data_IF_261208341032
#
_entry.id   IF_261208341032
#
_cell.length_a   1.000
_cell.length_b   1.000
_cell.length_c   1.000
_cell.angle_alpha   90.00
_cell.angle_beta   90.00
_cell.angle_gamma   90.00
#
_symmetry.space_group_name_H-M   'P 1'
#
loop_
_entity.id
_entity.type
_entity.pdbx_description
1 polymer ?
#
# COMPACT_ATOMS: atom_id res chain seq x y z
N UNK A 1 -16.06 -8.05 -24.80
CA UNK A 1 -15.14 -9.50 -24.70
C UNK A 1 -14.19 -8.89 -23.81
N UNK A 2 -13.04 -7.75 -24.10
CA UNK A 2 -12.02 -7.13 -23.58
C UNK A 2 -12.09 -6.89 -21.93
N UNK A 3 -13.38 -6.19 -21.75
CA UNK A 3 -13.51 -5.78 -20.22
C UNK A 3 -13.36 -7.58 -19.32
N UNK A 4 -13.92 -8.16 -19.80
CA UNK A 4 -14.25 -9.66 -19.33
C UNK A 4 -12.39 -9.97 -18.87
N UNK A 5 -11.66 -9.91 -20.21
CA UNK A 5 -10.61 -10.56 -19.97
C UNK A 5 -9.34 -9.74 -19.00
N UNK A 6 -9.73 -8.50 -18.73
CA UNK A 6 -8.97 -7.60 -18.09
C UNK A 6 -9.56 -8.28 -16.72
N UNK A 7 -10.75 -8.53 -15.92
CA UNK A 7 -11.17 -9.03 -15.00
C UNK A 7 -10.29 -10.02 -14.38
N UNK A 8 -10.72 -11.17 -15.38
CA UNK A 8 -9.81 -11.81 -14.83
C UNK A 8 -8.31 -11.91 -15.03
N UNK A 9 -7.93 -11.22 -15.36
CA UNK A 9 -6.01 -11.20 -15.62
C UNK A 9 -5.72 -10.77 -13.99
N UNK A 10 -6.31 -9.39 -13.61
CA UNK A 10 -6.33 -9.09 -12.30
C UNK A 10 -6.73 -9.87 -11.20
N UNK A 11 -8.07 -10.66 -11.01
CA UNK A 11 -8.01 -11.64 -10.31
C UNK A 11 -6.88 -12.70 -10.50
N UNK A 12 -6.20 -13.25 -11.15
CA UNK A 12 -5.27 -13.86 -11.17
C UNK A 12 -4.08 -13.65 -10.44
N UNK A 13 -3.70 -12.52 -10.94
CA UNK A 13 -2.96 -11.60 -10.68
C UNK A 13 -2.77 -11.58 -8.49
N UNK A 14 -4.29 -10.74 -7.98
CA UNK A 14 -4.72 -11.29 -6.70
C UNK A 14 -4.30 -12.40 -6.17
N UNK A 15 -4.78 -13.67 -6.64
CA UNK A 15 -4.97 -14.78 -5.93
C UNK A 15 -3.29 -15.31 -5.84
N UNK A 16 -2.55 -14.88 -6.67
CA UNK A 16 -0.98 -14.98 -6.52
C UNK A 16 -0.63 -14.13 -5.90
N UNK A 17 -0.69 -12.83 -5.19
CA UNK A 17 -0.47 -12.04 -4.17
C UNK A 17 -0.66 -12.43 -3.18
N UNK A 18 -2.24 -12.59 -3.49
CA UNK A 18 -2.44 -13.09 -1.72
C UNK A 18 -1.68 -14.65 -0.83
N UNK A 19 -1.90 -15.29 -2.14
CA UNK A 19 -0.92 -16.60 -1.85
C UNK A 19 -0.04 -16.54 -1.56
N UNK A 20 1.13 -15.43 -2.47
CA UNK A 20 2.38 -14.84 -1.88
C UNK A 20 2.31 -14.44 -0.66
N UNK A 21 1.84 -13.51 0.07
CA UNK A 21 1.74 -13.25 1.05
C UNK A 21 0.77 -14.02 2.32
N UNK A 22 0.43 -15.14 2.10
CA UNK A 22 0.28 -15.93 2.66
C UNK A 22 1.56 -16.85 3.28
N UNK A 23 1.92 -17.27 2.13
CA UNK A 23 3.08 -17.80 2.35
C UNK A 23 4.10 -17.45 3.01
N UNK A 24 4.38 -16.05 2.98
CA UNK A 24 5.08 -15.45 3.56
C UNK A 24 5.29 -15.12 4.73
N UNK A 25 3.43 -14.92 5.08
CA UNK A 25 3.27 -15.10 6.51
C UNK A 25 3.14 -16.25 7.34
N UNK A 26 3.13 -17.41 7.04
CA UNK A 26 3.34 -19.02 7.43
C UNK A 26 4.58 -19.26 7.13
N UNK A 27 5.21 -19.55 6.55
CA UNK A 27 6.21 -19.90 6.26
C UNK A 27 6.37 -21.77 6.20
N UNK A 28 5.31 -21.84 6.36
CA UNK A 28 4.82 -23.12 6.30
C UNK A 28 4.90 -24.05 4.44
N UNK A 29 5.53 -25.12 4.46
CA UNK A 29 5.94 -25.84 2.90
C UNK A 29 5.31 -27.31 3.04
N UNK A 30 4.43 -27.33 3.84
CA UNK A 30 3.68 -28.92 4.25
C UNK A 30 2.92 -29.02 2.28
N UNK A 31 2.81 -30.17 1.88
CA UNK A 31 2.04 -29.90 0.40
C UNK A 31 0.47 -29.80 0.39
N UNK A 32 -0.55 -30.40 1.94
CA UNK A 32 -1.42 -30.19 2.34
C UNK A 32 -2.15 -28.48 2.39
N UNK A 33 -1.15 -27.83 3.03
CA UNK A 33 -1.80 -26.16 3.33
C UNK A 33 -1.09 -25.62 2.21
N UNK A 34 -0.17 -26.33 1.58
CA UNK A 34 0.09 -25.64 0.14
C UNK A 34 -1.40 -25.22 -0.18
N UNK A 35 -1.61 -26.63 -0.69
CA UNK A 35 -2.93 -26.46 -1.61
C UNK A 35 -4.35 -26.26 -1.30
N UNK A 36 -4.08 -25.99 0.15
CA UNK A 36 -5.63 -24.99 1.39
C UNK A 36 -5.40 -23.58 0.67
N UNK A 37 -3.90 -23.17 0.86
CA UNK A 37 -3.62 -22.25 1.03
C UNK A 37 -3.89 -21.61 -0.74
N UNK A 38 -3.27 -22.24 -1.69
CA UNK A 38 -3.94 -21.91 -2.80
C UNK A 38 -5.31 -22.03 -3.35
N UNK A 39 -6.19 -22.77 -2.73
CA UNK A 39 -7.17 -22.98 -3.02
C UNK A 39 -7.75 -21.88 -1.89
N UNK A 40 -7.68 -21.50 -1.28
CA UNK A 40 -8.34 -20.47 -0.18
C UNK A 40 -8.63 -19.09 -0.91
N UNK A 41 -6.98 -19.16 -1.66
CA UNK A 41 -6.11 -17.39 -2.41
C UNK A 41 -7.73 -17.85 -3.36
N UNK A 42 -6.99 -18.82 -4.62
CA UNK A 42 -8.32 -18.79 -5.35
C UNK A 42 -9.71 -18.41 -5.12
N UNK A 43 -10.22 -18.85 -4.19
CA UNK A 43 -11.46 -18.92 -3.83
C UNK A 43 -11.99 -17.39 -3.29
N UNK A 44 -11.23 -16.54 -2.67
CA UNK A 44 -11.24 -15.33 -2.29
C UNK A 44 -11.36 -14.50 -3.74
N UNK A 45 -10.00 -14.89 -4.80
CA UNK A 45 -9.83 -13.80 -6.06
C UNK A 45 -11.48 -14.16 -6.57
N UNK A 46 -12.23 -15.32 -6.88
CA UNK A 46 -12.96 -15.62 -7.56
C UNK A 46 -14.25 -15.06 -6.97
N UNK A 47 -14.81 -14.71 -5.44
CA UNK A 47 -15.22 -13.57 -4.94
C UNK A 47 -15.39 -12.11 -5.48
N UNK A 48 -14.22 -11.75 -5.03
CA UNK A 48 -13.86 -10.68 -5.59
C UNK A 48 -14.78 -10.41 -7.08
N UNK A 49 -14.06 -11.40 -8.32
CA UNK A 49 -14.86 -11.06 -9.16
C UNK A 49 -16.12 -11.16 -9.73
N UNK A 50 -16.93 -12.03 -8.00
CA UNK A 50 -18.37 -12.26 -8.22
C UNK A 50 -18.82 -10.80 -7.69
N UNK A 51 -18.09 -10.01 -7.10
CA UNK A 51 -18.83 -8.76 -6.42
C UNK A 51 -18.23 -7.51 -7.35
N UNK A 52 -17.55 -7.96 -8.27
CA UNK A 52 -16.95 -6.71 -9.10
C UNK A 52 -16.52 -5.92 -8.43
N UNK A 53 -15.45 -5.85 -7.57
CA UNK A 53 -14.47 -5.27 -6.59
C UNK A 53 -12.94 -5.27 -7.04
N UNK A 54 -12.96 -5.60 -8.52
CA UNK A 54 -11.54 -5.72 -8.96
C UNK A 54 -11.71 -4.93 -10.03
N UNK A 55 -11.67 -3.89 -9.89
CA UNK A 55 -11.57 -2.56 -10.90
C UNK A 55 -10.14 -2.03 -10.91
N UNK A 56 -9.85 -0.99 -11.30
CA UNK A 56 -8.61 -0.43 -11.63
C UNK A 56 -7.85 0.20 -10.75
N UNK A 57 -8.38 0.11 -9.60
CA UNK A 57 -8.63 0.35 -8.05
C UNK A 57 -8.01 -0.19 -7.29
N UNK A 58 -8.32 -1.74 -7.41
CA UNK A 58 -8.27 -3.00 -6.08
C UNK A 58 -7.18 -3.52 -7.23
N UNK A 59 -6.82 -3.51 -7.97
CA UNK A 59 -5.68 -4.26 -8.76
C UNK A 59 -4.85 -3.37 -9.94
N UNK A 60 -4.11 -2.24 -9.12
CA UNK A 60 -3.25 -1.08 -10.46
C UNK A 60 -1.90 -1.89 -10.57
N UNK A 61 -1.77 -2.52 -11.31
CA UNK A 61 -0.84 -3.91 -11.62
C UNK A 61 0.55 -2.39 -12.52
N UNK A 62 -0.93 -1.73 -13.10
CA UNK A 62 -0.25 -0.90 -14.16
C UNK A 62 0.72 0.53 -13.58
N UNK A 63 0.87 0.54 -12.47
CA UNK A 63 1.60 1.44 -11.39
C UNK A 63 2.74 0.41 -11.07
N UNK A 64 2.83 -0.90 -10.47
CA UNK A 64 3.72 -1.51 -10.57
C UNK A 64 4.74 -1.53 -11.27
N UNK A 65 4.87 -0.97 -12.80
CA UNK A 65 6.03 -1.19 -13.71
C UNK A 65 6.87 -0.01 -13.48
N UNK A 66 5.88 1.15 -13.33
CA UNK A 66 6.87 2.76 -13.76
C UNK A 66 7.35 3.39 -12.38
N UNK A 67 6.75 3.33 -11.40
CA UNK A 67 8.00 4.51 -10.28
C UNK A 67 7.03 3.90 -8.78
N UNK A 68 6.74 2.68 -8.85
CA UNK A 68 6.67 2.38 -7.20
C UNK A 68 7.65 2.05 -6.71
N UNK A 69 8.84 1.48 -7.04
CA UNK A 69 10.24 1.09 -5.91
C UNK A 69 10.73 2.50 -6.33
N UNK A 70 10.91 3.20 -6.94
CA UNK A 70 11.22 4.62 -6.87
C UNK A 70 10.93 5.65 -5.18
N UNK A 71 9.48 5.36 -5.80
CA UNK A 71 8.51 5.77 -4.47
C UNK A 71 8.74 5.92 -3.28
N UNK A 72 8.88 4.29 -2.79
CA UNK A 72 8.77 3.31 -2.21
C UNK A 72 10.35 3.61 -1.41
N UNK A 73 11.33 3.78 -2.17
CA UNK A 73 12.64 4.41 -1.33
C UNK A 73 12.69 5.49 -1.24
N UNK A 74 12.17 6.30 -2.00
CA UNK A 74 12.08 7.63 -1.35
C UNK A 74 11.01 7.98 -0.08
N UNK A 75 9.88 7.45 -0.09
CA UNK A 75 8.96 7.31 1.42
C UNK A 75 9.79 6.66 2.67
N UNK A 76 10.75 5.24 2.23
CA UNK A 76 11.12 5.25 3.16
C UNK A 76 12.37 5.82 3.44
N UNK A 77 12.86 6.60 2.72
CA UNK A 77 14.18 7.78 3.40
C UNK A 77 13.32 8.78 4.30
N UNK A 78 12.30 9.40 3.80
CA UNK A 78 11.57 10.51 4.30
C UNK A 78 11.08 9.93 5.88
N UNK A 79 10.66 8.60 5.93
CA UNK A 79 9.91 7.98 7.33
C UNK A 79 11.13 8.10 7.95
N UNK A 80 12.41 7.69 7.61
CA UNK A 80 13.91 7.60 8.63
C UNK A 80 14.09 8.80 9.27
N UNK A 81 13.99 10.12 8.23
CA UNK A 81 14.35 11.49 8.81
C UNK A 81 13.65 12.08 9.79
N UNK A 82 11.79 11.66 9.38
CA UNK A 82 10.75 12.25 9.96
C UNK A 82 11.16 11.82 11.55
N UNK A 83 11.04 10.00 11.51
CA UNK A 83 11.21 9.60 12.95
C UNK A 83 12.62 10.30 13.65
N UNK A 84 13.76 10.45 12.87
CA UNK A 84 14.92 10.90 14.00
C UNK A 84 14.41 12.04 14.13
N UNK A 85 13.72 12.77 13.64
CA UNK A 85 13.29 14.47 13.88
C UNK A 85 12.15 14.28 15.19
N UNK A 86 11.42 13.33 15.37
CA UNK A 86 10.65 12.83 16.52
C UNK A 86 11.40 12.52 17.20
N UNK A 87 12.87 11.63 17.53
CA UNK A 87 13.13 11.24 18.47
C UNK A 87 14.22 12.56 18.80
N UNK A 88 14.77 13.29 18.34
CA UNK A 88 15.86 14.16 18.20
C UNK A 88 14.52 15.38 19.16
N UNK A 89 13.40 15.33 19.17
CA UNK A 89 12.70 16.52 19.49
C UNK A 89 12.41 16.02 21.41
N UNK A 90 12.32 14.91 20.96
CA UNK A 90 11.69 13.89 22.98
C UNK A 90 12.80 14.15 23.50
N UNK A 91 14.20 13.72 22.88
CA UNK A 91 15.38 14.03 23.82
C UNK A 91 15.75 15.29 24.50
N UNK A 92 15.06 16.38 23.22
CA UNK A 92 14.87 18.30 24.48
C UNK A 92 14.59 18.35 25.44
N UNK A 93 15.97 19.35 25.87
CA UNK A 93 14.94 19.61 27.23
C UNK A 93 13.98 20.01 27.77
N UNK A 94 13.93 21.23 26.80
CA UNK A 94 12.67 22.19 26.45
C UNK A 94 11.94 21.81 24.82
N UNK A 95 10.26 21.16 25.08
CA UNK A 95 10.10 20.56 23.79
C UNK A 95 9.14 21.99 23.02
N UNK A 96 9.60 22.54 22.06
CA UNK A 96 8.80 23.74 21.36
C UNK A 96 7.72 22.82 20.63
N UNK A 97 7.04 22.69 21.19
CA UNK A 97 5.88 21.97 20.16
C UNK A 97 4.92 23.36 19.53
N UNK A 98 4.67 23.70 18.56
CA UNK A 98 3.58 24.48 17.96
C UNK A 98 2.30 23.88 17.56
N UNK A 99 0.87 23.24 17.56
CA UNK A 99 0.38 22.73 16.75
C UNK A 99 -0.23 23.52 15.86
N UNK A 100 -0.05 23.40 14.11
CA UNK A 100 -0.93 24.11 13.50
C UNK A 100 -1.57 23.28 12.42
N UNK A 101 -2.50 23.97 12.56
CA UNK A 101 -3.32 23.25 10.80
C UNK A 101 -3.29 23.69 10.03
N UNK A 102 -2.71 23.60 8.39
CA UNK A 102 -2.58 23.92 7.61
C UNK A 102 -3.41 22.75 6.44
N UNK A 103 -3.93 23.70 5.15
CA UNK A 103 -4.53 22.74 4.46
C UNK A 103 -3.54 22.17 3.34
N UNK A 104 -3.28 21.10 3.01
CA UNK A 104 -3.02 20.35 2.03
C UNK A 104 -3.30 20.35 0.92
N UNK A 105 -3.05 20.52 -0.19
CA UNK A 105 -3.63 20.55 -1.73
C UNK A 105 -3.46 18.69 -1.92
N UNK A 106 -4.04 18.21 -2.52
CA UNK A 106 -3.85 17.04 -2.73
C UNK A 106 -4.24 16.97 -4.69
N UNK A 107 -3.28 16.30 -4.81
CA UNK A 107 -3.05 16.63 -7.01
C UNK A 107 -3.40 15.68 -7.55
N UNK A 108 -3.63 14.34 -6.75
CA UNK A 108 -3.71 13.13 -7.58
C UNK A 108 -5.03 12.58 -8.14
N UNK A 109 -5.38 12.85 -9.24
CA UNK A 109 -6.60 12.52 -9.51
C UNK A 109 -7.11 11.31 -9.48
N UNK A 110 -6.74 10.13 -9.37
CA UNK A 110 -7.24 8.89 -8.64
C UNK A 110 -7.24 8.93 -6.77
N UNK A 111 -8.89 8.47 -6.56
CA UNK A 111 -8.70 7.82 -5.27
C UNK A 111 -7.68 6.86 -4.53
N UNK A 112 -7.21 6.10 -4.92
CA UNK A 112 -5.93 5.58 -4.68
C UNK A 112 -4.80 6.45 -4.60
N UNK A 113 -4.52 7.18 -5.50
CA UNK A 113 -3.46 8.23 -5.58
C UNK A 113 -3.32 9.22 -4.09
N UNK A 114 -4.75 9.44 -3.87
CA UNK A 114 -5.14 10.13 -2.70
C UNK A 114 -5.28 9.84 -1.61
N UNK A 115 -5.04 8.23 -1.17
CA UNK A 115 -5.34 7.80 0.06
C UNK A 115 -3.96 7.48 -0.24
N UNK A 116 -2.97 6.75 -1.32
CA UNK A 116 -1.14 6.60 -0.46
C UNK A 116 -0.95 8.11 -0.30
N UNK A 117 -1.14 9.07 -0.84
CA UNK A 117 -0.64 10.61 -0.71
C UNK A 117 -1.23 11.32 0.91
N UNK A 118 -2.01 10.60 1.53
CA UNK A 118 -2.48 10.95 2.47
C UNK A 118 -1.98 9.92 3.62
N UNK A 119 -1.37 8.90 3.78
CA UNK A 119 -0.73 7.82 4.48
C UNK A 119 0.85 8.50 4.05
N UNK A 120 1.52 9.08 3.35
CA UNK A 120 2.78 9.33 3.39
C UNK A 120 2.71 10.50 4.37
N UNK A 121 2.04 11.67 3.65
CA UNK A 121 1.72 12.64 5.12
C UNK A 121 2.03 11.99 6.20
N UNK A 122 0.91 11.17 6.58
CA UNK A 122 0.75 10.41 8.24
C UNK A 122 2.07 10.26 8.53
N UNK A 123 2.78 9.37 7.71
CA UNK A 123 3.59 8.56 7.99
C UNK A 123 5.04 9.61 8.17
N UNK A 124 5.21 11.06 7.42
CA UNK A 124 6.23 11.79 7.02
C UNK A 124 5.89 13.60 8.48
N UNK A 125 4.92 13.47 9.31
CA UNK A 125 4.33 14.45 9.86
C UNK A 125 5.12 15.71 10.25
N UNK A 126 6.05 15.30 10.62
CA UNK A 126 7.38 16.57 10.91
C UNK A 126 7.64 17.62 9.89
N UNK A 127 7.73 16.84 8.26
CA UNK A 127 8.27 17.27 7.17
C UNK A 127 6.77 18.48 6.45
N UNK A 128 5.80 17.50 6.51
CA UNK A 128 5.00 18.70 5.89
C UNK A 128 4.44 19.41 6.45
N UNK A 129 4.49 20.06 7.66
CA UNK A 129 4.01 20.88 8.92
C UNK A 129 5.48 22.15 8.05
N UNK A 130 6.41 21.70 7.89
CA UNK A 130 7.53 22.50 7.59
C UNK A 130 7.51 23.44 5.69
N UNK A 131 6.34 22.57 5.37
CA UNK A 131 6.50 22.89 3.79
C UNK A 131 4.97 23.78 3.70
#
# INVERSE_FOLDING_TARGET
MVGKLISVVRAFALAIVLFLLWLGLSGIYTPLLLALGAFSSIFVALLCLRLGVIDEEGAPFGLFFGGVIGYWVWLFKEIVVANLNVARLILRPRMPLSPNFFNAPASQKSDLGKVVFANSITLTPAKAAAT
#
